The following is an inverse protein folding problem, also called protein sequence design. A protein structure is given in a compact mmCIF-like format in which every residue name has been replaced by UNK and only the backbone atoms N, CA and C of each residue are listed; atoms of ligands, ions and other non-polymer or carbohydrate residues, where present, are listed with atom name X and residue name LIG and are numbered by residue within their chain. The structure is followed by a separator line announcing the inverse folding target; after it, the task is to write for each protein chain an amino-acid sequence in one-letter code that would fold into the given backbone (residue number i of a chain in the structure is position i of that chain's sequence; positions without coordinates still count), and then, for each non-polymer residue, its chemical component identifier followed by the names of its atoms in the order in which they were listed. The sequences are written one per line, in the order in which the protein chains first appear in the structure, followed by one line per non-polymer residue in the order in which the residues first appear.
data_IF_146227335260
#
_entry.id   IF_146227335260
#
_cell.length_a   1.000
_cell.length_b   1.000
_cell.length_c   1.000
_cell.angle_alpha   90.00
_cell.angle_beta   90.00
_cell.angle_gamma   90.00
#
_symmetry.space_group_name_H-M   'P 1'
#
loop_
_entity.id
_entity.type
_entity.pdbx_description
1 polymer ?
#
# COMPACT_ATOMS: atom_id res chain seq x y z
N UNK A 1 -57.22 44.27 35.21
CA UNK A 1 -56.83 45.06 33.05
C UNK A 1 -55.70 44.91 33.16
N UNK A 2 -55.54 44.45 32.39
CA UNK A 2 -54.53 44.71 31.38
C UNK A 2 -53.16 43.84 31.39
N UNK A 3 -52.85 42.68 30.64
CA UNK A 3 -51.70 42.14 30.47
C UNK A 3 -50.41 42.99 30.38
N UNK A 4 -48.87 42.70 30.33
CA UNK A 4 -48.10 42.14 28.92
C UNK A 4 -47.04 41.80 29.84
N UNK A 5 -46.77 40.13 28.75
CA UNK A 5 -45.93 39.48 28.62
C UNK A 5 -44.47 39.88 28.27
N UNK A 6 -43.89 39.51 28.65
CA UNK A 6 -42.41 39.62 28.19
C UNK A 6 -41.40 38.10 28.29
N UNK A 7 -41.72 37.60 26.65
CA UNK A 7 -40.58 36.47 26.55
C UNK A 7 -39.44 37.21 26.30
N UNK A 8 -38.62 37.24 27.13
CA UNK A 8 -36.57 37.47 26.52
C UNK A 8 -36.04 36.13 26.22
N UNK A 9 -35.88 35.50 25.09
CA UNK A 9 -35.35 34.36 24.97
C UNK A 9 -34.07 34.69 24.69
N UNK A 10 -32.96 33.44 25.90
CA UNK A 10 -31.82 33.58 25.80
C UNK A 10 -31.06 33.34 24.12
N UNK A 11 -30.19 34.13 23.67
CA UNK A 11 -29.57 34.34 22.49
C UNK A 11 -28.68 33.02 23.14
N UNK A 12 -28.67 32.32 22.54
CA UNK A 12 -27.77 30.98 22.25
C UNK A 12 -26.80 31.70 21.25
N UNK A 13 -25.65 31.76 21.88
CA UNK A 13 -24.29 32.41 21.18
C UNK A 13 -23.92 30.95 20.81
N UNK A 14 -24.24 29.99 20.27
CA UNK A 14 -23.73 29.06 19.52
C UNK A 14 -22.81 29.84 18.58
N UNK A 15 -21.38 30.17 19.13
CA UNK A 15 -20.29 29.80 17.68
C UNK A 15 -20.10 28.71 17.54
N UNK A 16 -21.10 28.32 15.71
CA UNK A 16 -20.50 27.39 15.10
C UNK A 16 -19.36 27.56 14.57
N UNK A 17 -18.04 28.07 15.01
CA UNK A 17 -17.19 27.39 14.07
C UNK A 17 -16.83 26.31 13.43
N UNK A 18 -18.09 26.50 12.52
CA UNK A 18 -17.95 25.70 11.03
C UNK A 18 -16.39 25.93 10.87
N UNK A 19 -15.95 24.74 11.08
CA UNK A 19 -14.04 24.90 10.62
C UNK A 19 -14.55 25.09 8.72
N UNK A 20 -14.76 25.85 8.40
CA UNK A 20 -14.62 25.64 6.67
C UNK A 20 -13.62 24.64 6.14
N UNK A 21 -14.05 23.69 5.31
CA UNK A 21 -13.44 22.70 4.56
C UNK A 21 -12.07 22.95 4.61
N UNK A 22 -11.14 22.34 5.73
CA UNK A 22 -9.43 22.54 4.87
C UNK A 22 -9.33 22.16 3.85
N UNK A 23 -8.97 23.00 3.04
CA UNK A 23 -8.40 22.19 1.44
C UNK A 23 -7.59 21.02 2.11
N UNK A 24 -8.23 19.67 2.54
CA UNK A 24 -7.19 18.39 2.58
C UNK A 24 -6.20 18.01 1.14
N UNK A 25 -5.06 17.93 0.72
CA UNK A 25 -4.61 17.59 0.02
C UNK A 25 -3.73 15.96 0.68
N UNK A 26 -4.17 15.05 0.17
CA UNK A 26 -3.36 14.17 0.52
C UNK A 26 -2.71 13.00 -0.73
N UNK A 27 -1.51 12.18 -1.10
CA UNK A 27 -1.03 11.50 -1.53
C UNK A 27 -0.77 10.04 -1.01
N UNK A 28 -0.83 9.21 -1.86
CA UNK A 28 0.31 7.76 -1.38
C UNK A 28 0.57 7.48 -2.78
N UNK A 29 1.86 6.91 -2.76
CA UNK A 29 2.32 6.29 -3.72
C UNK A 29 2.90 5.04 -3.70
N UNK A 30 3.34 3.83 -4.18
CA UNK A 30 4.29 2.62 -4.11
C UNK A 30 4.12 2.06 -5.39
N UNK A 31 5.68 1.89 -5.60
CA UNK A 31 5.94 1.29 -6.91
C UNK A 31 7.19 0.25 -6.48
N UNK A 32 7.36 -0.59 -7.00
CA UNK A 32 7.89 -2.20 -6.93
C UNK A 32 8.20 -2.50 -8.24
N UNK A 33 9.81 -2.55 -8.32
CA UNK A 33 10.34 -3.01 -9.57
C UNK A 33 11.07 -4.25 -9.29
N UNK A 34 11.44 -5.59 -10.25
CA UNK A 34 12.16 -6.35 -10.13
C UNK A 34 13.06 -6.59 -11.28
N UNK A 35 14.01 -7.03 -11.31
CA UNK A 35 15.12 -7.82 -12.49
C UNK A 35 15.20 -8.68 -12.39
N UNK A 36 15.51 -9.66 -12.86
CA UNK A 36 16.43 -11.19 -13.11
C UNK A 36 16.98 -10.99 -13.93
N UNK A 37 18.33 -11.35 -14.36
CA UNK A 37 19.46 -11.57 -15.66
C UNK A 37 20.13 -12.71 -15.03
N UNK A 38 21.50 -12.53 -16.08
CA UNK A 38 22.62 -13.94 -16.00
C UNK A 38 22.38 -15.08 -15.23
N UNK A 39 21.43 -15.57 -15.68
CA UNK A 39 20.96 -17.10 -15.67
C UNK A 39 21.93 -18.19 -16.28
N UNK A 40 21.99 -18.66 -14.92
CA UNK A 40 22.47 -19.81 -15.39
C UNK A 40 22.47 -21.27 -16.46
N UNK A 41 21.34 -21.19 -16.91
CA UNK A 41 20.22 -22.30 -17.53
C UNK A 41 19.25 -21.05 -17.80
N UNK A 42 18.54 -21.76 -19.28
CA UNK A 42 17.61 -21.10 -19.88
C UNK A 42 16.23 -22.06 -19.49
N UNK A 43 14.91 -20.82 -18.75
CA UNK A 43 13.45 -21.57 -19.17
C UNK A 43 13.13 -22.27 -19.82
N UNK A 44 12.46 -23.71 -19.68
CA UNK A 44 11.63 -24.63 -20.28
C UNK A 44 10.34 -23.92 -20.98
N UNK A 45 9.58 -23.31 -19.48
CA UNK A 45 8.35 -22.26 -20.03
C UNK A 45 8.64 -21.53 -19.06
N UNK A 46 7.78 -20.31 -19.86
CA UNK A 46 7.60 -19.16 -18.78
C UNK A 46 6.15 -18.21 -18.69
N UNK A 47 5.79 -17.85 -17.63
CA UNK A 47 4.27 -17.03 -17.40
C UNK A 47 4.81 -15.68 -16.93
N UNK A 48 3.72 -14.76 -17.02
CA UNK A 48 3.74 -13.91 -16.17
C UNK A 48 2.17 -13.27 -16.07
N UNK A 49 2.02 -12.89 -14.91
CA UNK A 49 0.28 -12.36 -14.64
C UNK A 49 0.73 -10.84 -14.04
N UNK A 50 -0.13 -10.06 -14.14
CA UNK A 50 -0.87 -8.58 -13.81
C UNK A 50 -2.40 -8.57 -13.60
N UNK A 51 -2.24 -7.51 -12.48
CA UNK A 51 -3.69 -7.26 -11.72
C UNK A 51 -3.79 -5.44 -11.17
N UNK A 52 -4.64 -5.19 -11.42
CA UNK A 52 -4.77 -3.66 -11.12
C UNK A 52 -5.93 -3.59 -10.40
N UNK A 53 -6.44 -3.21 -9.27
CA UNK A 53 -8.00 -2.53 -8.69
C UNK A 53 -7.78 -1.38 -8.01
N UNK A 54 -8.70 -0.06 -8.78
CA UNK A 54 -9.07 0.68 -8.29
C UNK A 54 -10.36 0.95 -7.31
N UNK A 55 -10.57 1.99 -6.20
CA UNK A 55 -11.71 2.39 -5.73
C UNK A 55 -11.41 3.64 -5.63
N UNK A 56 -12.53 4.80 -5.75
CA UNK A 56 -12.46 5.86 -5.71
C UNK A 56 -13.80 5.96 -4.82
N UNK A 57 -14.10 7.04 -3.96
CA UNK A 57 -15.44 7.62 -2.98
C UNK A 57 -15.25 8.92 -3.30
N UNK A 58 -16.06 9.81 -3.42
CA UNK A 58 -16.04 10.96 -3.07
C UNK A 58 -17.54 11.55 -3.15
N UNK A 59 -17.69 12.47 -1.67
CA UNK A 59 -18.57 13.61 -1.77
C UNK A 59 -18.70 14.91 -1.14
N UNK A 60 -18.13 15.61 -2.04
CA UNK A 60 -17.78 17.18 -1.85
C UNK A 60 -16.25 17.01 -2.00
N UNK A 61 -15.51 16.05 -2.22
CA UNK A 61 -13.76 16.34 -2.90
C UNK A 61 -13.60 15.72 -4.30
N UNK A 62 -12.28 15.76 -4.41
CA UNK A 62 -12.08 15.03 -5.38
C UNK A 62 -10.97 13.69 -5.24
N UNK A 63 -10.60 13.05 -6.15
CA UNK A 63 -10.29 11.67 -5.69
C UNK A 63 -9.60 11.16 -6.61
N UNK A 64 -8.57 10.25 -6.77
CA UNK A 64 -7.89 9.71 -8.07
C UNK A 64 -7.19 8.61 -7.89
N UNK A 65 -7.42 7.65 -8.08
CA UNK A 65 -6.83 6.06 -7.84
C UNK A 65 -6.02 5.90 -9.36
N UNK A 66 -4.57 5.39 -9.09
CA UNK A 66 -3.86 4.75 -10.33
C UNK A 66 -3.61 3.51 -9.86
N UNK A 67 -3.60 2.71 -10.48
CA UNK A 67 -2.68 1.25 -10.33
C UNK A 67 -2.05 0.76 -11.84
N UNK A 68 -0.97 0.49 -12.38
CA UNK A 68 -0.20 -0.31 -13.25
C UNK A 68 0.52 -1.05 -12.73
N UNK A 69 0.33 -2.13 -14.02
CA UNK A 69 1.88 -3.15 -13.70
C UNK A 69 2.09 -4.08 -14.90
N UNK A 70 2.89 -4.45 -15.08
CA UNK A 70 4.05 -4.52 -16.53
C UNK A 70 4.77 -5.89 -15.96
N UNK A 71 4.15 -6.46 -17.00
CA UNK A 71 5.84 -8.22 -16.65
C UNK A 71 5.81 -8.61 -18.44
N UNK A 72 7.13 -8.88 -18.44
CA UNK A 72 7.60 -9.72 -19.09
C UNK A 72 9.02 -11.02 -18.72
N UNK A 73 8.96 -11.73 -19.58
CA UNK A 73 9.89 -12.69 -19.57
C UNK A 73 10.37 -13.17 -20.79
N UNK A 74 11.83 -13.30 -20.96
CA UNK A 74 12.01 -13.10 -22.36
C UNK A 74 13.10 -14.81 -22.18
N UNK A 75 13.38 -15.30 -23.15
CA UNK A 75 13.62 -16.95 -23.07
C UNK A 75 15.55 -16.67 -23.88
N UNK A 76 15.70 -15.76 -25.03
CA UNK A 76 16.88 -15.77 -25.22
C UNK A 76 16.95 -14.07 -25.64
N UNK A 77 17.99 -13.28 -25.29
CA UNK A 77 18.55 -13.93 -23.73
C UNK A 77 17.40 -13.89 -23.09
N UNK A 78 18.14 -14.67 -21.88
CA UNK A 78 17.28 -14.59 -20.60
C UNK A 78 17.00 -13.72 -19.77
N UNK A 79 15.73 -13.07 -19.27
CA UNK A 79 15.95 -11.94 -18.63
C UNK A 79 14.23 -11.61 -18.06
N UNK A 80 13.84 -11.45 -17.28
CA UNK A 80 12.66 -11.55 -16.69
C UNK A 80 12.91 -10.19 -15.67
N UNK A 81 11.11 -9.46 -15.67
CA UNK A 81 11.25 -7.99 -15.42
C UNK A 81 9.92 -7.81 -15.44
N UNK A 82 9.21 -7.28 -14.10
CA UNK A 82 7.99 -6.42 -13.90
C UNK A 82 7.84 -5.66 -13.03
N UNK A 83 6.84 -4.88 -12.64
CA UNK A 83 7.03 -3.61 -12.20
C UNK A 83 5.53 -3.38 -11.72
N UNK A 84 5.06 -2.92 -10.72
CA UNK A 84 3.89 -2.69 -10.13
C UNK A 84 3.94 -0.90 -9.03
N UNK A 85 2.93 -0.05 -10.05
CA UNK A 85 3.04 1.01 -9.50
C UNK A 85 1.14 0.95 -8.77
N UNK A 86 1.48 1.96 -7.54
CA UNK A 86 -0.18 2.09 -7.24
C UNK A 86 0.10 3.66 -6.56
N UNK A 87 -0.83 4.56 -7.07
CA UNK A 87 -1.29 6.09 -6.25
C UNK A 87 -2.49 6.01 -6.50
N UNK A 88 -2.50 7.20 -5.28
CA UNK A 88 -3.38 7.43 -4.75
C UNK A 88 -3.40 9.13 -4.40
N UNK A 89 -4.55 10.05 -4.91
CA UNK A 89 -4.57 11.86 -4.87
C UNK A 89 -5.77 11.85 -3.94
N UNK A 90 -6.08 12.92 -3.51
CA UNK A 90 -7.02 13.23 -3.09
C UNK A 90 -7.20 15.04 -2.06
N UNK A 91 -8.18 15.41 -3.22
CA UNK A 91 -8.50 16.61 -2.43
C UNK A 91 -9.66 17.44 -2.06
N UNK A 92 -9.60 18.26 -1.24
CA UNK A 92 -10.36 18.77 0.06
C UNK A 92 -11.65 17.86 0.58
N UNK A 93 -12.28 17.36 0.90
CA UNK A 93 -13.18 16.56 1.94
C UNK A 93 -13.94 15.45 1.52
N UNK A 94 -14.20 14.39 2.23
CA UNK A 94 -15.31 12.97 2.03
C UNK A 94 -15.17 12.31 0.79
N UNK A 95 -13.65 11.66 0.74
CA UNK A 95 -13.34 10.82 0.00
C UNK A 95 -12.51 9.87 0.81
N UNK A 96 -12.46 8.56 0.06
CA UNK A 96 -11.36 7.56 -0.12
C UNK A 96 -10.78 7.17 -1.20
N UNK A 97 -9.34 7.03 -1.93
CA UNK A 97 -8.69 6.44 -2.90
C UNK A 97 -8.05 5.08 -2.35
N UNK A 98 -8.26 4.26 -3.28
CA UNK A 98 -7.44 2.94 -2.83
C UNK A 98 -7.05 2.39 -4.55
N UNK A 99 -5.22 2.39 -4.37
CA UNK A 99 -4.98 2.13 -5.64
C UNK A 99 -4.44 0.63 -5.11
N UNK A 100 -4.44 -0.78 -6.21
CA UNK A 100 -3.80 -1.70 -5.65
C UNK A 100 -3.42 -2.44 -6.87
N UNK A 101 -2.13 -2.63 -7.43
CA UNK A 101 -1.31 -3.58 -8.66
C UNK A 101 -0.29 -4.73 -7.95
N UNK A 102 -0.92 -5.91 -8.38
CA UNK A 102 0.31 -7.00 -8.54
C UNK A 102 0.44 -6.97 -10.24
N UNK A 103 2.00 -7.61 -9.89
CA UNK A 103 2.68 -8.07 -10.99
C UNK A 103 3.50 -9.54 -10.64
N UNK A 104 3.75 -10.59 -11.36
CA UNK A 104 4.80 -11.90 -11.36
C UNK A 104 5.23 -12.47 -12.54
N UNK A 105 6.65 -12.52 -12.42
CA UNK A 105 6.77 -13.66 -13.19
C UNK A 105 7.34 -14.79 -12.94
N UNK A 106 7.20 -15.72 -14.14
CA UNK A 106 7.30 -17.41 -13.38
C UNK A 106 8.23 -17.52 -14.27
N UNK A 107 8.87 -18.59 -14.05
CA UNK A 107 10.20 -19.31 -15.17
C UNK A 107 10.28 -20.87 -14.35
N UNK A 108 10.04 -21.76 -15.49
CA UNK A 108 10.58 -22.89 -15.04
C UNK A 108 11.57 -23.75 -15.61
N UNK A 109 12.60 -24.06 -14.86
CA UNK A 109 13.99 -24.85 -14.94
C UNK A 109 14.52 -26.39 -15.17
N UNK A 110 14.83 -26.99 -15.96
CA UNK A 110 15.23 -28.29 -15.78
C UNK A 110 16.87 -27.97 -15.61
N UNK A 111 17.09 -28.39 -14.08
CA UNK A 111 18.44 -28.59 -13.65
C UNK A 111 18.99 -29.93 -13.91
N UNK A 112 20.27 -29.76 -14.23
CA UNK A 112 21.13 -31.10 -14.71
C UNK A 112 21.21 -31.36 -13.15
N UNK A 113 21.90 -32.98 -12.81
CA UNK A 113 22.22 -33.43 -12.18
C UNK A 113 24.07 -32.59 -12.03
N UNK A 114 24.46 -32.22 -10.56
CA UNK A 114 25.86 -31.58 -10.19
C UNK A 114 26.08 -30.89 -10.88
N UNK A 115 25.37 -29.78 -10.81
CA UNK A 115 25.33 -28.01 -11.80
C UNK A 115 24.76 -27.35 -10.60
N UNK A 116 25.37 -26.20 -10.69
CA UNK A 116 24.22 -24.85 -10.07
C UNK A 116 23.31 -24.19 -10.75
N UNK A 117 22.23 -23.80 -10.32
CA UNK A 117 21.23 -22.95 -11.08
C UNK A 117 21.87 -21.32 -9.99
N UNK A 118 21.55 -20.49 -10.89
CA UNK A 118 21.96 -19.15 -10.36
C UNK A 118 21.54 -18.20 -11.37
N UNK A 119 20.84 -16.67 -10.77
CA UNK A 119 21.08 -15.77 -11.55
C UNK A 119 21.22 -14.45 -10.50
N UNK A 120 21.38 -13.18 -11.37
CA UNK A 120 21.29 -11.82 -10.72
C UNK A 120 20.02 -11.30 -10.27
N UNK A 121 19.82 -10.31 -9.86
CA UNK A 121 18.61 -9.81 -9.53
C UNK A 121 19.03 -8.12 -9.29
N UNK A 122 18.15 -7.34 -9.69
CA UNK A 122 17.73 -5.96 -9.36
C UNK A 122 16.64 -5.97 -8.38
N UNK A 123 16.19 -5.10 -7.67
CA UNK A 123 15.17 -4.86 -6.72
C UNK A 123 15.47 -3.34 -6.32
N UNK A 124 13.92 -2.82 -6.65
CA UNK A 124 13.44 -0.97 -6.36
C UNK A 124 11.93 -1.32 -5.34
N UNK A 125 12.11 -0.77 -4.11
CA UNK A 125 10.72 -0.60 -3.38
C UNK A 125 10.62 1.01 -3.16
N UNK A 126 9.83 1.91 -3.50
CA UNK A 126 9.40 3.00 -3.02
C UNK A 126 8.42 3.57 -3.12
N UNK A 127 8.22 3.88 -1.69
CA UNK A 127 6.90 3.96 -0.86
C UNK A 127 6.78 5.87 -0.76
N UNK A 128 5.68 6.55 -0.94
CA UNK A 128 5.57 7.96 -0.36
C UNK A 128 4.41 8.66 0.24
N UNK A 129 4.50 9.18 1.17
CA UNK A 129 2.92 9.64 1.68
C UNK A 129 2.96 11.41 2.09
N UNK A 130 1.65 11.55 1.49
CA UNK A 130 1.65 13.53 1.94
C UNK A 130 0.42 14.02 2.85
N UNK A 131 0.32 14.13 3.61
CA UNK A 131 -1.03 15.24 4.32
C UNK A 131 -0.73 16.87 4.14
N UNK A 132 -1.74 17.46 4.44
CA UNK A 132 -1.48 19.08 4.98
C UNK A 132 -2.27 18.35 6.57
N UNK A 133 -2.66 18.36 6.97
CA UNK A 133 -3.60 17.96 8.41
C UNK A 133 -4.02 17.18 8.62
N UNK A 134 -3.41 16.53 9.92
CA UNK A 134 -3.47 15.47 10.96
C UNK A 134 -4.00 15.71 12.03
N UNK A 135 -5.24 14.81 12.80
CA UNK A 135 -5.45 13.36 12.44
C UNK A 135 -6.63 13.17 11.37
N UNK A 136 -7.11 14.04 10.86
CA UNK A 136 -8.20 14.25 9.98
C UNK A 136 -8.22 13.45 8.53
N UNK A 137 -6.80 13.85 7.91
CA UNK A 137 -6.28 13.37 6.66
C UNK A 137 -5.48 12.21 7.02
N UNK A 138 -5.65 10.85 5.97
CA UNK A 138 -4.87 9.98 5.92
C UNK A 138 -4.12 9.62 4.52
N UNK A 139 -2.58 9.26 4.77
CA UNK A 139 -2.46 8.37 3.71
C UNK A 139 -1.64 7.18 4.35
N UNK A 140 -1.37 6.44 3.39
CA UNK A 140 -0.30 5.10 2.88
C UNK A 140 -0.43 4.27 2.22
N UNK A 141 0.92 4.18 1.88
CA UNK A 141 1.58 3.27 0.91
C UNK A 141 2.30 2.04 1.73
N UNK A 142 2.02 1.07 0.74
CA UNK A 142 2.90 -0.12 1.65
C UNK A 142 3.14 -0.95 0.06
N UNK A 143 4.10 -2.03 0.40
CA UNK A 143 4.47 -2.84 -0.73
C UNK A 143 5.35 -3.91 -0.26
N UNK A 144 5.06 -5.07 -1.46
CA UNK A 144 6.69 -6.20 -1.03
C UNK A 144 6.84 -6.73 -2.43
N UNK A 145 8.12 -7.08 -2.37
CA UNK A 145 8.47 -7.64 -3.15
C UNK A 145 9.20 -9.18 -2.90
N UNK A 146 8.84 -9.99 -3.50
CA UNK A 146 9.51 -11.54 -3.05
C UNK A 146 9.39 -12.44 -4.37
N UNK A 147 10.20 -13.58 -3.78
CA UNK A 147 10.97 -14.60 -5.08
C UNK A 147 10.97 -15.66 -4.23
N UNK A 148 10.43 -17.08 -5.11
CA UNK A 148 10.94 -18.36 -4.55
C UNK A 148 11.46 -19.53 -5.38
N UNK A 149 12.23 -19.29 -4.88
CA UNK A 149 12.60 -21.28 -5.91
C UNK A 149 12.22 -22.51 -5.39
N UNK A 150 11.25 -23.45 -6.22
CA UNK A 150 10.12 -24.05 -5.64
C UNK A 150 10.68 -25.07 -6.93
N UNK A 151 11.21 -26.68 -5.68
CA UNK A 151 11.00 -28.08 -6.35
C UNK A 151 10.11 -28.16 -7.13
N UNK A 152 9.59 -28.64 -8.17
CA UNK A 152 8.39 -29.03 -8.51
C UNK A 152 8.10 -30.41 -8.87
N UNK A 153 9.06 -31.41 -8.30
CA UNK A 153 9.38 -32.62 -8.39
C UNK A 153 8.67 -32.69 -6.45
N UNK A 154 8.80 -32.39 -5.85
CA UNK A 154 8.97 -32.19 -4.15
C UNK A 154 8.29 -31.52 -3.23
N UNK A 155 7.09 -30.61 -4.21
CA UNK A 155 6.72 -29.68 -3.71
C UNK A 155 6.77 -28.25 -2.48
N UNK A 156 8.34 -28.42 -2.53
CA UNK A 156 9.10 -27.84 -1.28
C UNK A 156 9.77 -26.30 -1.95
N UNK A 157 9.72 -25.21 -1.18
CA UNK A 157 10.64 -24.21 -1.13
C UNK A 157 12.19 -24.21 -0.59
N UNK A 158 12.63 -24.15 -2.03
CA UNK A 158 14.34 -24.27 -2.03
C UNK A 158 15.04 -23.20 -1.26
N UNK A 159 14.84 -22.19 -2.21
CA UNK A 159 15.28 -20.55 -1.68
C UNK A 159 14.12 -19.44 -1.58
N UNK A 160 14.20 -18.32 -1.04
CA UNK A 160 13.53 -17.04 -0.74
C UNK A 160 14.00 -16.18 -0.83
N UNK A 161 13.51 -14.67 -1.09
CA UNK A 161 13.55 -13.29 -0.45
C UNK A 161 12.76 -12.57 -0.85
N UNK A 162 12.35 -11.74 0.44
CA UNK A 162 11.33 -10.78 0.75
C UNK A 162 11.69 -9.86 1.19
N UNK A 163 10.99 -8.74 0.43
CA UNK A 163 11.56 -7.34 1.16
C UNK A 163 10.14 -6.62 0.96
N UNK A 164 9.72 -6.07 2.19
CA UNK A 164 8.45 -5.59 2.67
C UNK A 164 8.33 -4.35 3.30
N UNK A 165 7.66 -3.00 2.67
CA UNK A 165 7.09 -1.78 3.55
C UNK A 165 6.32 -1.20 2.83
N UNK A 166 6.12 -0.51 4.23
CA UNK A 166 4.71 0.01 4.79
C UNK A 166 5.52 1.59 5.58
N UNK A 167 4.33 2.72 4.80
CA UNK A 167 4.20 4.09 5.67
C UNK A 167 2.97 4.41 5.50
N UNK A 168 2.38 5.32 6.90
CA UNK A 168 1.46 6.08 6.85
C UNK A 168 1.73 7.31 7.67
N UNK A 169 1.05 8.44 7.40
CA UNK A 169 0.79 9.21 8.13
C UNK A 169 0.07 9.13 9.09
N UNK A 170 -0.77 7.71 9.81
CA UNK A 170 -1.72 7.52 10.41
C UNK A 170 -1.19 6.88 11.87
N UNK A 171 -0.42 7.35 12.89
CA UNK A 171 0.06 6.29 14.06
C UNK A 171 1.30 6.29 13.60
N UNK A 172 1.93 5.00 13.96
CA UNK A 172 3.70 4.34 14.10
C UNK A 172 3.71 3.23 13.69
N UNK A 173 2.71 2.56 12.86
CA UNK A 173 2.99 1.49 12.19
C UNK A 173 3.80 0.97 10.86
N UNK A 174 4.92 2.25 10.43
CA UNK A 174 6.10 2.39 9.70
C UNK A 174 6.80 1.51 9.77
N UNK A 175 7.19 0.13 8.59
CA UNK A 175 8.31 -0.53 9.00
C UNK A 175 9.05 -0.76 7.38
N UNK A 176 10.20 -1.32 7.51
CA UNK A 176 10.67 -2.02 6.52
C UNK A 176 11.29 -3.37 6.62
N UNK A 177 11.08 -4.66 6.05
CA UNK A 177 11.47 -5.70 6.84
C UNK A 177 12.41 -6.28 5.47
N UNK A 178 13.34 -6.95 5.46
CA UNK A 178 13.62 -8.23 4.84
C UNK A 178 14.22 -9.48 5.58
N UNK A 179 14.35 -10.29 4.34
CA UNK A 179 14.08 -11.69 4.85
C UNK A 179 14.51 -12.47 3.77
N UNK A 180 15.75 -13.41 4.21
CA UNK A 180 16.17 -14.64 2.71
C UNK A 180 16.43 -15.69 2.85
N UNK A 181 16.57 -16.80 2.45
CA UNK A 181 17.65 -17.88 2.60
C UNK A 181 18.97 -17.61 2.45
N UNK A 182 19.79 -18.55 2.78
CA UNK A 182 21.79 -18.23 3.30
C UNK A 182 21.75 -18.06 1.78
N UNK A 183 21.29 -18.89 0.45
CA UNK A 183 22.18 -18.58 -0.83
C UNK A 183 21.96 -17.85 -1.80
N UNK A 184 21.09 -16.86 -0.85
CA UNK A 184 20.27 -15.06 -1.68
C UNK A 184 21.75 -14.61 -1.16
N UNK A 185 22.66 -13.43 -1.93
CA UNK A 185 24.06 -12.90 -1.26
C UNK A 185 23.63 -11.30 -1.92
N UNK A 186 23.36 -10.24 -1.13
CA UNK A 186 23.13 -9.14 -1.24
C UNK A 186 24.29 -8.56 -1.52
N UNK A 187 24.45 -7.82 -2.65
CA UNK A 187 25.81 -7.28 -3.27
C UNK A 187 25.94 -5.36 -2.55
N UNK A 188 24.23 -5.09 -2.82
CA UNK A 188 24.45 -3.71 -2.34
C UNK A 188 23.08 -3.43 -1.50
N UNK A 189 22.67 -2.80 -0.32
CA UNK A 189 21.50 -2.42 -0.11
C UNK A 189 21.67 -0.51 0.60
N UNK A 190 20.58 -0.10 -0.23
CA UNK A 190 20.58 1.14 -0.37
C UNK A 190 19.32 1.33 0.45
N UNK A 191 18.76 1.92 1.71
CA UNK A 191 17.69 2.50 2.42
C UNK A 191 17.60 3.77 2.70
N UNK A 192 16.43 4.31 2.52
CA UNK A 192 16.10 5.79 2.99
C UNK A 192 14.95 5.91 3.61
N UNK A 193 14.73 5.72 4.57
CA UNK A 193 13.54 6.08 5.10
C UNK A 193 13.33 6.97 5.94
N UNK A 194 12.29 7.47 6.02
CA UNK A 194 11.69 8.99 6.17
C UNK A 194 10.56 8.48 7.20
N UNK A 195 10.46 7.98 8.55
CA UNK A 195 9.25 8.23 9.35
C UNK A 195 9.08 8.95 9.78
N UNK A 196 7.49 9.04 10.15
CA UNK A 196 6.94 10.43 10.91
C UNK A 196 6.73 11.44 10.19
N UNK A 197 5.60 12.76 10.86
CA UNK A 197 5.07 13.76 10.24
C UNK A 197 4.37 14.19 9.45
N UNK A 198 4.33 14.75 8.48
CA UNK A 198 2.91 15.26 7.71
C UNK A 198 3.49 14.34 6.07
N UNK A 199 4.65 13.63 5.81
CA UNK A 199 5.13 13.56 4.73
C UNK A 199 6.48 12.07 5.02
N UNK A 200 6.22 11.68 4.65
CA UNK A 200 7.07 10.10 4.84
C UNK A 200 7.84 9.46 3.29
N UNK A 201 8.80 8.82 3.44
CA UNK A 201 9.13 8.04 2.39
C UNK A 201 10.10 7.12 2.72
N UNK A 202 10.13 5.86 2.05
CA UNK A 202 10.71 5.09 1.72
C UNK A 202 11.68 4.27 0.58
N UNK A 203 12.71 4.61 0.71
CA UNK A 203 13.34 4.05 -0.97
C UNK A 203 14.29 2.60 -0.71
N UNK A 204 14.31 1.65 -1.14
CA UNK A 204 15.07 0.55 -0.86
C UNK A 204 15.27 0.03 -2.50
N UNK A 205 16.93 -0.08 -2.43
CA UNK A 205 17.34 -0.50 -3.88
C UNK A 205 18.34 -1.46 -3.35
N UNK A 206 18.15 -2.67 -3.75
CA UNK A 206 18.94 -3.91 -3.60
C UNK A 206 19.60 -4.31 -4.79
N UNK A 207 20.30 -4.99 -5.05
CA UNK A 207 21.11 -5.82 -5.99
C UNK A 207 22.18 -7.32 -5.21
N UNK A 208 21.91 -8.12 -5.61
CA UNK A 208 21.89 -9.35 -5.39
C UNK A 208 22.27 -10.97 -6.36
N UNK A 209 22.19 -11.85 -5.47
CA UNK A 209 22.42 -12.98 -6.59
C UNK A 209 21.67 -14.18 -5.67
N UNK A 210 21.53 -15.27 -6.71
CA UNK A 210 21.46 -16.34 -6.03
C UNK A 210 22.44 -17.80 -6.75
N UNK A 211 22.80 -18.51 -5.21
CA UNK A 211 23.50 -19.97 -6.29
C UNK A 211 22.80 -20.58 -5.61
N UNK A 212 22.43 -22.11 -6.35
CA UNK A 212 22.11 -23.17 -5.09
C UNK A 212 22.86 -24.30 -6.04
N UNK A 213 23.39 -24.89 -5.59
CA UNK A 213 23.94 -26.16 -6.16
C UNK A 213 22.90 -27.66 -6.15
N UNK A 214 22.61 -28.38 -7.16
CA UNK A 214 21.84 -29.57 -7.01
C UNK A 214 22.81 -31.19 -7.63
N UNK A 215 22.50 -31.59 -6.69
CA UNK A 215 23.40 -33.29 -6.85
C UNK A 215 22.42 -34.50 -7.74
N UNK A 216 21.49 -33.99 -7.81
CA UNK A 216 20.49 -34.78 -8.67
C UNK A 216 19.94 -34.11 -9.90
N UNK A 217 19.06 -34.64 -10.77
CA UNK A 217 18.53 -33.94 -11.99
C UNK A 217 17.36 -33.42 -11.18
N UNK A 218 16.46 -32.13 -11.50
CA UNK A 218 15.09 -31.88 -11.43
C UNK A 218 15.16 -30.66 -11.79
N UNK A 219 13.41 -30.30 -11.75
CA UNK A 219 13.18 -28.98 -12.22
C UNK A 219 12.38 -28.46 -11.32
N UNK A 220 12.65 -26.73 -11.58
CA UNK A 220 12.58 -26.15 -10.49
C UNK A 220 11.61 -24.68 -11.35
N UNK A 221 10.88 -24.05 -10.73
CA UNK A 221 9.99 -22.94 -10.67
C UNK A 221 10.56 -21.83 -9.91
N UNK A 222 11.23 -20.54 -10.46
CA UNK A 222 11.12 -19.63 -9.63
C UNK A 222 10.03 -18.76 -10.26
N UNK A 223 9.22 -18.28 -9.05
CA UNK A 223 8.16 -17.62 -8.68
C UNK A 223 8.46 -16.14 -8.59
N UNK A 224 8.29 -15.02 -9.17
CA UNK A 224 8.21 -13.88 -8.30
C UNK A 224 6.95 -13.16 -8.03
N UNK A 225 6.79 -12.16 -7.30
CA UNK A 225 5.48 -11.41 -7.25
C UNK A 225 6.11 -10.31 -6.26
N UNK A 226 5.36 -9.05 -6.98
CA UNK A 226 5.09 -7.78 -6.16
C UNK A 226 4.19 -7.53 -6.57
N UNK A 227 3.73 -6.83 -4.81
CA UNK A 227 2.32 -6.22 -4.13
C UNK A 227 2.55 -4.40 -4.05
N UNK A 228 1.70 -4.11 -4.89
CA UNK A 228 1.91 -2.41 -4.26
C UNK A 228 0.54 -1.96 -3.98
N UNK A 229 0.69 -1.41 -2.68
CA UNK A 229 -1.43 -0.41 -2.19
C UNK A 229 -0.95 0.39 -2.12
N UNK A 230 -1.56 2.00 -2.22
CA UNK A 230 -2.37 3.56 -2.37
C UNK A 230 -3.19 3.49 -1.94
N UNK A 231 -3.62 4.62 -0.55
CA UNK A 231 -4.60 4.82 -0.18
C UNK A 231 -4.22 6.28 0.40
N UNK A 232 -5.81 7.01 0.25
CA UNK A 232 -5.99 8.28 0.78
C UNK A 232 -7.17 8.21 1.26
N UNK A 233 -7.81 9.12 2.36
CA UNK A 233 -8.81 9.25 3.00
C UNK A 233 -8.71 10.60 3.92
N UNK A 234 -10.34 11.16 3.83
CA UNK A 234 -10.77 12.04 4.45
C UNK A 234 -11.94 12.08 4.67
N UNK A 235 -12.25 11.71 6.25
CA UNK A 235 -13.56 10.88 7.01
C UNK A 235 -15.10 12.28 6.47
N UNK A 236 -15.83 11.71 6.59
CA UNK A 236 -17.14 13.27 7.22
C UNK A 236 -17.41 13.50 7.89
N UNK A 237 -17.06 15.38 8.07
CA UNK A 237 -17.68 15.74 9.47
C UNK A 237 -18.72 15.15 10.64
N UNK A 238 -18.37 14.58 11.40
CA UNK A 238 -19.31 13.79 12.70
C UNK A 238 -20.63 14.68 13.07
N UNK A 239 -20.74 16.00 12.53
CA UNK A 239 -21.87 17.05 12.72
C UNK A 239 -23.19 16.05 12.84
N UNK A 240 -23.43 15.38 12.00
CA UNK A 240 -24.90 14.54 12.34
C UNK A 240 -24.66 13.87 13.43
N UNK A 241 -23.95 13.06 14.09
CA UNK A 241 -24.72 12.66 15.48
C UNK A 241 -24.44 13.27 16.37
N UNK A 242 -24.00 14.79 17.00
CA UNK A 242 -24.09 15.88 17.58
C UNK A 242 -26.02 16.67 17.40
N UNK A 243 -26.00 16.46 16.12
CA UNK A 243 -27.34 16.58 16.15
C UNK A 243 -29.09 15.66 16.85
N UNK A 244 -28.34 14.61 16.34
CA UNK A 244 -29.53 13.45 17.28
C UNK A 244 -29.15 13.33 18.67
N UNK A 245 -28.05 13.72 19.55
CA UNK A 245 -28.21 13.27 20.41
C UNK A 245 -28.54 15.02 21.39
N UNK A 246 -28.43 15.81 20.81
CA UNK A 246 -28.91 17.22 21.17
C UNK A 246 -31.21 17.26 21.14
N UNK A 247 -31.18 17.08 19.99
CA UNK A 247 -32.87 16.63 19.48
C UNK A 247 -32.61 15.65 21.06
N UNK A 248 -32.41 14.53 21.40
CA UNK A 248 -33.12 13.86 22.38
C UNK A 248 -33.14 14.54 23.67
N UNK A 249 -31.91 14.88 24.25
CA UNK A 249 -32.21 15.51 25.31
C UNK A 249 -32.96 16.57 25.54
N UNK A 250 -33.38 17.69 24.49
CA UNK A 250 -34.24 18.91 24.53
C UNK A 250 -35.39 17.89 24.74
N UNK A 251 -36.16 16.77 24.45
CA UNK A 251 -37.48 16.43 24.22
C UNK A 251 -37.65 15.47 25.70
N UNK A 252 -36.22 14.98 26.34
CA UNK A 252 -36.43 14.63 27.68
C UNK A 252 -36.71 15.41 29.23
N UNK A 253 -36.03 16.66 28.52
CA UNK A 253 -36.30 17.40 29.41
C UNK A 253 -37.35 18.49 29.19
N UNK A 254 -38.28 19.03 28.16
CA UNK A 254 -39.46 19.12 28.18
C UNK A 254 -40.58 18.15 28.50
N UNK A 255 -40.22 16.90 28.08
CA UNK A 255 -41.14 15.84 28.64
C UNK A 255 -41.09 16.08 30.63
N UNK A 256 -40.10 16.42 30.86
CA UNK A 256 -40.04 16.17 32.66
C UNK A 256 -40.99 17.42 33.22
N UNK A 257 -40.86 18.59 32.22
CA UNK A 257 -41.58 19.72 33.03
C UNK A 257 -43.54 19.96 32.80
N UNK A 258 -43.81 18.74 32.73
CA UNK A 258 -45.42 18.87 32.78
C UNK A 258 -45.88 18.68 34.66
N UNK A 259 -46.16 20.06 35.33
CA UNK A 259 -46.62 20.26 36.61
C UNK A 259 -48.15 20.02 36.56
N UNK A 260 -48.82 18.86 37.50
CA UNK A 260 -49.97 18.92 38.26
C UNK A 260 -50.37 20.65 38.47
#
# INVERSE_FOLDING_TARGET
MKRCLLITAPILASWIVGTAPSKAATFAFSEGIFVVENFSQSPSNVATNTDTNTLTISKGGMVQAIAEAEAFFLIEPTVAFNSSLSEAFGENRNYLGVAQSEASVIGNFNVNANTNFSFDFFTNLELATSIDNSPQEKARASGDISFALIDLKNDNILEFFNLAGNITTEGDDDFVALQKSDNVVLSEVFGAPSFGGLQEFLTVSIEGSLQRYFTDETTIALVEIKRNRAEVAVPEPSISLALLVSGGVISLVLKRKRPN
#
